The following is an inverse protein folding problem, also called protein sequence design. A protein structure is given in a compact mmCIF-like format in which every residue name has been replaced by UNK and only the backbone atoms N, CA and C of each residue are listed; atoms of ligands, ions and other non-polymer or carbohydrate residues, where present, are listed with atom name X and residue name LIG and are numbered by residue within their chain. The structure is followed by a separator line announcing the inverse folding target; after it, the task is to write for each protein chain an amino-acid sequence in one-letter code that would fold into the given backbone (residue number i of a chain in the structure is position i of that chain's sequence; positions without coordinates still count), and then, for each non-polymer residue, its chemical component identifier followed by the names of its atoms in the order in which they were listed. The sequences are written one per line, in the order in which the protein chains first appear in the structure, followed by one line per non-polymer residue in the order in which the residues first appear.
data_IF_258626751074
#
_entry.id   IF_258626751074
#
_cell.length_a   1.000
_cell.length_b   1.000
_cell.length_c   1.000
_cell.angle_alpha   90.00
_cell.angle_beta   90.00
_cell.angle_gamma   90.00
#
_symmetry.space_group_name_H-M   'P 1'
#
loop_
_entity.id
_entity.type
_entity.pdbx_description
1 polymer ?
#
# COMPACT_ATOMS: atom_id res chain seq x y z
N UNK A 1 -10.22 -13.68 1.93
CA UNK A 1 -9.82 -12.10 2.82
C UNK A 1 -9.33 -11.45 3.85
N UNK A 2 -9.43 -12.24 4.76
CA UNK A 2 -8.87 -12.15 6.54
C UNK A 2 -7.73 -12.73 5.77
N UNK A 3 -6.91 -13.64 5.62
CA UNK A 3 -5.64 -14.40 5.70
C UNK A 3 -4.68 -13.37 4.51
N UNK A 4 -5.45 -12.53 3.14
CA UNK A 4 -4.72 -11.38 2.60
C UNK A 4 -4.59 -9.87 3.88
N UNK A 5 -5.53 -10.19 4.52
CA UNK A 5 -5.03 -8.95 5.53
C UNK A 5 -4.37 -9.24 6.54
N UNK A 6 -3.66 -10.40 7.23
CA UNK A 6 -2.79 -10.43 7.97
C UNK A 6 -1.18 -10.78 7.08
N UNK A 7 -1.17 -10.85 6.11
CA UNK A 7 -0.15 -10.73 5.09
C UNK A 7 -0.07 -9.41 4.55
N UNK A 8 -0.79 -8.31 4.11
CA UNK A 8 -0.85 -7.34 4.36
C UNK A 8 -0.37 -6.30 5.15
N UNK A 9 -0.69 -6.74 6.26
CA UNK A 9 0.32 -6.35 7.70
C UNK A 9 -0.69 -6.11 8.61
N UNK A 10 -2.14 -6.54 8.90
CA UNK A 10 -3.31 -6.92 9.56
C UNK A 10 -3.43 -7.37 10.64
N UNK A 11 -3.29 -7.03 12.31
CA UNK A 11 -2.75 -8.02 13.24
C UNK A 11 -4.16 -8.49 13.25
N UNK A 12 -5.29 -8.05 13.61
CA UNK A 12 -6.58 -8.04 13.64
C UNK A 12 -7.27 -7.95 15.25
N UNK A 13 -5.99 -6.97 16.02
CA UNK A 13 -6.43 -6.91 17.43
C UNK A 13 -6.47 -5.15 17.39
N UNK A 14 -6.05 -4.12 16.54
CA UNK A 14 -6.05 -3.12 16.72
C UNK A 14 -7.32 -2.26 15.47
N UNK A 15 -8.25 -2.09 15.82
CA UNK A 15 -9.62 -1.23 14.94
C UNK A 15 -8.73 0.23 14.58
N UNK A 16 -7.25 0.91 14.87
CA UNK A 16 -6.35 1.67 14.25
C UNK A 16 -6.12 1.21 12.92
N UNK A 17 -6.13 2.22 12.37
CA UNK A 17 -6.00 2.50 10.71
C UNK A 17 -4.08 2.32 11.06
N UNK A 18 -3.81 0.89 10.50
CA UNK A 18 -2.06 1.10 10.53
C UNK A 18 -1.33 2.32 9.71
N UNK A 19 -0.51 3.15 10.81
CA UNK A 19 -0.05 4.46 10.35
C UNK A 19 1.40 3.96 9.71
N UNK A 20 1.83 3.87 8.59
CA UNK A 20 3.09 4.30 8.19
C UNK A 20 3.82 5.29 8.32
N UNK A 21 4.67 5.44 9.41
CA UNK A 21 5.69 6.39 9.71
C UNK A 21 7.07 5.76 8.99
N UNK A 22 7.45 6.84 8.14
CA UNK A 22 8.84 6.22 7.36
C UNK A 22 9.65 7.60 6.91
N UNK A 23 10.63 8.16 7.03
CA UNK A 23 11.90 9.11 7.22
C UNK A 23 12.71 8.87 6.02
N UNK A 24 13.05 9.48 5.14
CA UNK A 24 13.58 9.45 3.99
C UNK A 24 14.83 10.67 4.20
N UNK A 25 15.75 10.43 4.35
CA UNK A 25 17.04 11.80 4.00
C UNK A 25 17.29 11.67 2.53
N UNK A 26 17.52 13.03 2.44
CA UNK A 26 18.07 13.56 0.94
C UNK A 26 19.69 13.28 1.18
N UNK A 27 20.18 12.22 0.70
CA UNK A 27 21.77 12.14 0.42
C UNK A 27 22.20 12.64 -0.76
N UNK A 28 21.29 13.40 -1.66
CA UNK A 28 22.38 14.05 -2.69
C UNK A 28 22.72 15.51 -2.78
N UNK A 29 23.93 15.67 -3.63
CA UNK A 29 24.46 16.97 -3.70
C UNK A 29 23.66 18.00 -4.79
N UNK A 30 22.91 18.83 -4.08
CA UNK A 30 21.98 19.98 -5.19
C UNK A 30 21.12 20.52 -4.43
N UNK A 31 20.31 21.01 -5.25
CA UNK A 31 18.82 21.60 -4.77
C UNK A 31 17.90 20.46 -4.30
N UNK A 32 16.57 20.32 -3.99
CA UNK A 32 15.74 19.84 -3.75
C UNK A 32 15.07 19.17 -5.13
N UNK A 33 15.24 18.00 -5.19
CA UNK A 33 14.32 17.42 -6.24
C UNK A 33 13.32 16.58 -6.25
N UNK A 34 12.11 16.36 -6.97
CA UNK A 34 10.75 15.90 -7.11
C UNK A 34 11.06 14.87 -6.10
N UNK A 35 10.41 14.23 -4.88
CA UNK A 35 10.13 13.18 -4.01
C UNK A 35 8.71 12.10 -4.83
N UNK A 36 8.58 11.21 -4.65
CA UNK A 36 8.17 10.41 -4.57
C UNK A 36 8.14 9.25 -4.20
N UNK A 37 7.03 8.73 -3.18
CA UNK A 37 6.62 7.85 -2.17
C UNK A 37 5.93 6.66 -2.76
N UNK A 38 5.82 5.55 -3.35
CA UNK A 38 4.98 4.34 -3.97
C UNK A 38 4.67 3.25 -2.68
N UNK A 39 3.61 3.17 -2.20
CA UNK A 39 3.15 1.65 -1.85
C UNK A 39 2.74 0.54 -2.53
N UNK A 40 3.06 -0.35 -2.73
CA UNK A 40 2.19 -1.32 -3.35
C UNK A 40 0.94 -1.64 -2.82
N UNK A 41 -0.10 -2.09 -4.32
CA UNK A 41 -1.78 -1.91 -3.48
C UNK A 41 -1.97 -3.89 -4.46
N UNK A 42 -2.57 -4.53 -3.99
CA UNK A 42 -2.91 -5.35 -4.68
C UNK A 42 -4.18 -5.48 -4.44
N UNK A 43 -4.95 -5.48 -5.30
CA UNK A 43 -6.54 -5.42 -5.62
C UNK A 43 -7.14 -6.77 -6.01
N UNK A 44 -8.29 -7.36 -5.15
CA UNK A 44 -8.84 -8.37 -5.84
C UNK A 44 -10.21 -7.94 -6.00
N UNK A 45 -11.03 -8.90 -6.90
CA UNK A 45 -11.57 -7.92 -7.87
C UNK A 45 -12.50 -9.54 -7.86
N UNK A 46 -14.03 -9.13 -7.61
CA UNK A 46 -14.57 -10.13 -7.94
C UNK A 46 -15.98 -10.26 -8.67
N UNK A 47 -15.73 -10.54 -10.05
CA UNK A 47 -17.00 -10.73 -11.10
C UNK A 47 -18.00 -11.55 -10.96
N UNK A 48 -19.49 -11.36 -11.44
CA UNK A 48 -20.26 -12.53 -11.60
C UNK A 48 -19.71 -13.04 -13.29
N UNK A 49 -20.44 -14.23 -13.81
CA UNK A 49 -20.66 -14.78 -14.57
C UNK A 49 -20.57 -13.84 -16.02
N UNK A 50 -21.45 -12.90 -16.20
CA UNK A 50 -22.04 -11.74 -16.94
C UNK A 50 -20.70 -10.69 -16.72
N UNK A 51 -20.09 -10.67 -16.09
CA UNK A 51 -18.41 -9.77 -16.18
C UNK A 51 -18.50 -8.58 -15.36
N UNK A 52 -19.92 -8.42 -15.00
CA UNK A 52 -20.11 -7.30 -13.61
C UNK A 52 -19.54 -7.29 -12.45
N UNK A 53 -19.24 -6.32 -12.57
CA UNK A 53 -18.47 -6.02 -10.51
C UNK A 53 -19.21 -5.95 -9.58
N UNK A 54 -18.86 -7.19 -8.74
CA UNK A 54 -19.28 -7.65 -7.29
C UNK A 54 -18.61 -7.20 -5.99
N UNK A 55 -17.78 -6.83 -6.36
CA UNK A 55 -17.03 -6.69 -5.11
C UNK A 55 -15.66 -6.17 -5.81
N UNK A 56 -14.84 -4.71 -5.16
CA UNK A 56 -13.31 -4.92 -5.20
C UNK A 56 -12.58 -4.69 -3.88
N UNK A 57 -11.57 -5.11 -3.69
CA UNK A 57 -11.45 -4.86 -2.04
C UNK A 57 -9.10 -4.65 -2.92
N UNK A 58 -9.17 -3.54 -2.20
CA UNK A 58 -7.53 -2.88 -2.11
C UNK A 58 -7.17 -3.14 -1.19
N UNK A 59 -6.12 -3.82 -1.05
CA UNK A 59 -5.02 -4.23 0.42
C UNK A 59 -3.55 -3.13 -0.19
N UNK A 60 -3.39 -2.38 1.20
CA UNK A 60 -2.29 -1.78 0.66
C UNK A 60 -0.90 -2.42 1.51
N UNK A 61 -0.16 -2.76 0.91
CA UNK A 61 0.91 -3.44 1.69
C UNK A 61 2.25 -2.57 2.31
N UNK A 62 1.57 -2.38 3.51
CA UNK A 62 2.34 -0.88 4.36
C UNK A 62 4.01 -1.14 4.66
N UNK A 63 4.00 -3.08 4.33
CA UNK A 63 5.52 -3.17 4.14
C UNK A 63 6.69 -3.25 3.23
N UNK A 64 5.83 -2.53 2.01
CA UNK A 64 6.27 -2.60 0.04
C UNK A 64 6.45 -1.37 0.02
N UNK A 65 6.73 -0.35 0.79
CA UNK A 65 7.08 1.04 0.17
C UNK A 65 8.18 1.31 -0.45
N UNK A 66 8.81 1.90 -1.77
CA UNK A 66 9.25 2.61 -2.70
C UNK A 66 9.41 3.72 -2.39
N UNK A 67 10.46 4.90 -1.84
CA UNK A 67 10.86 5.69 -2.58
C UNK A 67 11.81 6.43 -3.27
N UNK A 68 11.39 7.17 -3.82
CA UNK A 68 12.58 7.80 -5.12
C UNK A 68 12.36 9.58 -5.04
N UNK A 69 13.97 9.87 -5.39
CA UNK A 69 13.97 10.89 -5.61
C UNK A 69 14.41 11.04 -7.24
N UNK A 70 13.73 12.32 -7.72
CA UNK A 70 13.66 12.54 -9.00
C UNK A 70 14.75 13.62 -9.66
#
# INVERSE_FOLDING_TARGET
MKWEQVRAGWDGEKRKEARVERAEEYGGSGGWRKFGCYALVETFVLNRMDGSLVLSCGFKHTHQIKSRWE
#
